data_IF_827597925328
#
_entry.id   IF_827597925328
#
_cell.length_a   1.000
_cell.length_b   1.000
_cell.length_c   1.000
_cell.angle_alpha   90.00
_cell.angle_beta   90.00
_cell.angle_gamma   90.00
#
_symmetry.space_group_name_H-M   'P 1'
#
loop_
_entity.id
_entity.type
_entity.pdbx_description
1 polymer ?
#
# COMPACT_ATOMS: atom_id res chain seq x y z
N UNK A 1 -34.55 13.88 -73.72
CA UNK A 1 -34.35 12.61 -74.09
C UNK A 1 -34.17 11.54 -73.25
N UNK A 2 -35.40 10.92 -73.01
CA UNK A 2 -35.65 9.23 -73.46
C UNK A 2 -34.50 8.38 -73.60
N UNK A 3 -34.44 7.68 -72.60
CA UNK A 3 -34.90 5.87 -72.80
C UNK A 3 -33.95 5.33 -71.47
N UNK A 4 -35.54 4.47 -70.79
CA UNK A 4 -36.34 3.26 -70.65
C UNK A 4 -35.44 2.08 -70.99
N UNK A 5 -35.83 1.00 -70.43
CA UNK A 5 -35.63 -0.31 -70.20
C UNK A 5 -34.63 -1.10 -69.50
N UNK A 6 -35.14 -2.26 -68.91
CA UNK A 6 -36.19 -3.13 -68.75
C UNK A 6 -35.69 -4.07 -67.21
N UNK A 7 -36.87 -4.47 -66.75
CA UNK A 7 -37.02 -5.40 -66.09
C UNK A 7 -36.11 -6.86 -66.47
N UNK A 8 -35.56 -8.07 -65.42
CA UNK A 8 -36.33 -9.16 -65.25
C UNK A 8 -35.82 -10.02 -63.98
N UNK A 9 -36.67 -10.46 -63.27
CA UNK A 9 -37.17 -10.88 -61.98
C UNK A 9 -36.73 -12.43 -62.14
N UNK A 10 -35.89 -13.04 -61.44
CA UNK A 10 -35.62 -14.05 -61.24
C UNK A 10 -35.68 -14.56 -59.92
N UNK A 11 -36.31 -15.35 -59.31
CA UNK A 11 -36.93 -15.84 -57.79
C UNK A 11 -35.90 -16.72 -57.93
N UNK A 12 -35.74 -17.31 -57.13
CA UNK A 12 -34.96 -18.63 -56.92
C UNK A 12 -35.11 -18.79 -55.20
N UNK A 13 -35.19 -20.04 -54.94
CA UNK A 13 -35.75 -20.14 -53.57
C UNK A 13 -35.00 -20.72 -52.45
N UNK A 14 -35.86 -20.08 -50.83
CA UNK A 14 -34.85 -20.67 -49.72
C UNK A 14 -34.18 -22.13 -49.75
N UNK A 15 -32.98 -21.73 -48.81
CA UNK A 15 -32.41 -22.45 -47.89
C UNK A 15 -31.92 -22.18 -46.56
N UNK A 16 -32.79 -22.22 -45.67
CA UNK A 16 -32.48 -22.00 -44.17
C UNK A 16 -31.56 -22.81 -43.59
N UNK A 17 -30.42 -22.23 -43.27
CA UNK A 17 -29.15 -22.69 -42.40
C UNK A 17 -28.93 -21.94 -41.11
N UNK A 18 -29.48 -22.63 -39.93
CA UNK A 18 -29.55 -21.82 -38.81
C UNK A 18 -28.54 -22.14 -38.15
N UNK A 19 -27.20 -21.21 -38.72
CA UNK A 19 -25.73 -21.35 -37.73
C UNK A 19 -26.05 -20.51 -36.49
N UNK A 20 -26.22 -21.15 -35.48
CA UNK A 20 -26.37 -20.49 -33.73
C UNK A 20 -24.71 -19.49 -33.83
N UNK A 21 -24.55 -18.66 -33.99
CA UNK A 21 -22.95 -17.81 -33.57
C UNK A 21 -23.75 -17.50 -32.11
N UNK A 22 -23.17 -18.29 -31.46
CA UNK A 22 -22.65 -18.06 -29.58
C UNK A 22 -21.97 -16.94 -30.03
N UNK A 23 -22.65 -15.53 -30.15
CA UNK A 23 -21.60 -14.36 -29.55
C UNK A 23 -20.96 -14.29 -28.20
N UNK A 24 -20.20 -14.97 -27.35
CA UNK A 24 -19.49 -14.57 -26.22
C UNK A 24 -19.38 -13.46 -25.76
N UNK A 25 -19.85 -13.22 -25.05
CA UNK A 25 -20.05 -11.79 -24.17
C UNK A 25 -18.26 -11.79 -23.67
N UNK A 26 -17.42 -10.94 -24.12
CA UNK A 26 -16.09 -10.94 -23.87
C UNK A 26 -16.43 -9.34 -23.00
N UNK A 27 -16.60 -9.83 -21.73
CA UNK A 27 -16.72 -8.87 -20.83
C UNK A 27 -15.13 -8.35 -21.10
N UNK A 28 -14.60 -6.89 -21.12
CA UNK A 28 -13.34 -6.15 -21.63
C UNK A 28 -13.43 -6.13 -20.19
N UNK A 29 -12.10 -7.21 -19.49
CA UNK A 29 -11.49 -7.05 -18.26
C UNK A 29 -10.37 -6.11 -18.62
N UNK A 30 -9.91 -5.55 -17.70
CA UNK A 30 -8.91 -4.38 -17.58
C UNK A 30 -7.70 -5.03 -18.21
N UNK A 31 -6.79 -4.46 -19.30
CA UNK A 31 -5.38 -4.91 -19.06
C UNK A 31 -4.84 -5.21 -17.90
N UNK A 32 -4.18 -6.90 -17.73
CA UNK A 32 -3.50 -7.50 -16.54
C UNK A 32 -4.02 -8.72 -15.72
N UNK A 33 -5.47 -8.93 -16.06
CA UNK A 33 -6.44 -9.75 -14.94
C UNK A 33 -5.42 -10.86 -16.04
N UNK A 34 -4.34 -11.65 -15.71
CA UNK A 34 -4.37 -13.14 -16.40
C UNK A 34 -3.68 -14.04 -15.66
N UNK A 35 -4.49 -14.20 -14.55
CA UNK A 35 -4.47 -14.98 -13.17
C UNK A 35 -5.04 -16.58 -13.78
N UNK A 36 -4.70 -17.25 -13.36
CA UNK A 36 -4.66 -18.66 -13.84
C UNK A 36 -5.45 -19.17 -13.20
N UNK A 37 -7.30 -19.65 -13.85
CA UNK A 37 -8.61 -19.41 -13.55
C UNK A 37 -8.57 -20.59 -12.32
N UNK A 38 -9.27 -21.34 -11.61
CA UNK A 38 -9.58 -22.54 -11.04
C UNK A 38 -9.50 -22.10 -8.97
N UNK A 39 -9.68 -23.32 -8.70
CA UNK A 39 -9.33 -23.36 -6.91
C UNK A 39 -8.23 -24.20 -6.85
N UNK A 40 -7.46 -24.22 -5.78
CA UNK A 40 -6.13 -25.11 -5.16
C UNK A 40 -7.14 -26.31 -4.46
N UNK A 41 -6.36 -27.14 -4.24
CA UNK A 41 -6.64 -28.14 -3.35
C UNK A 41 -7.17 -27.78 -1.97
N UNK A 42 -6.70 -27.03 -1.48
CA UNK A 42 -7.26 -26.42 -0.18
C UNK A 42 -8.68 -25.74 -0.25
N UNK A 43 -9.04 -25.61 -1.44
CA UNK A 43 -10.55 -25.00 -1.56
C UNK A 43 -10.78 -23.11 -1.96
N UNK A 44 -9.13 -22.99 -1.83
CA UNK A 44 -9.00 -21.29 -1.84
C UNK A 44 -9.03 -21.35 -3.96
N UNK A 45 -9.34 -19.77 -3.89
CA UNK A 45 -9.02 -19.35 -5.24
C UNK A 45 -7.68 -19.51 -5.50
N UNK A 46 -7.11 -19.67 -7.36
CA UNK A 46 -6.04 -19.85 -7.39
C UNK A 46 -5.12 -18.20 -7.78
N UNK A 47 -5.74 -17.11 -8.14
CA UNK A 47 -5.69 -16.04 -7.66
C UNK A 47 -5.89 -15.07 -7.18
N UNK A 48 -4.47 -14.08 -6.74
CA UNK A 48 -4.64 -13.46 -5.36
C UNK A 48 -4.21 -11.77 -5.95
N UNK A 49 -5.08 -10.61 -6.29
CA UNK A 49 -4.62 -9.42 -6.23
C UNK A 49 -4.36 -7.87 -5.16
N UNK A 50 -3.34 -8.36 -5.01
CA UNK A 50 -2.95 -7.51 -3.62
C UNK A 50 -2.39 -6.07 -4.07
N UNK A 51 -3.28 -5.28 -3.37
CA UNK A 51 -3.16 -3.95 -4.19
C UNK A 51 -1.91 -3.38 -2.58
N UNK A 52 -0.73 -2.49 -3.69
CA UNK A 52 0.23 -2.18 -2.69
C UNK A 52 0.14 -0.77 -2.40
N UNK A 53 0.30 0.09 -1.52
CA UNK A 53 0.41 1.50 -1.53
C UNK A 53 1.94 2.03 -1.97
N UNK A 54 1.42 2.82 -2.87
CA UNK A 54 2.71 3.55 -3.79
C UNK A 54 3.73 4.80 -2.69
N UNK A 55 4.99 4.27 -2.47
CA UNK A 55 5.90 4.79 -2.04
C UNK A 55 5.72 4.58 -0.71
N UNK A 56 5.05 3.78 0.55
CA UNK A 56 5.04 2.96 1.49
C UNK A 56 5.99 1.73 1.56
N UNK A 57 6.98 1.90 2.39
CA UNK A 57 7.77 0.18 2.24
C UNK A 57 7.63 -0.57 3.27
N UNK A 58 6.87 -0.50 4.22
CA UNK A 58 6.34 -1.75 5.27
C UNK A 58 5.06 -1.88 4.28
N UNK A 59 4.01 -1.74 3.02
CA UNK A 59 3.45 -2.23 2.83
C UNK A 59 4.02 -3.35 1.50
N UNK A 60 5.19 -2.42 0.76
CA UNK A 60 6.16 -3.25 -0.43
C UNK A 60 6.42 -4.68 0.41
N UNK A 61 7.26 -4.50 1.37
CA UNK A 61 7.91 -5.44 2.28
C UNK A 61 7.00 -6.57 2.84
N UNK A 62 5.39 -6.16 3.26
CA UNK A 62 4.92 -7.50 3.88
C UNK A 62 4.05 -7.87 2.30
N UNK A 63 3.88 -7.27 1.48
CA UNK A 63 3.40 -7.58 0.02
C UNK A 63 3.91 -8.59 -0.72
N UNK A 64 5.37 -8.17 -0.95
CA UNK A 64 6.35 -9.22 -1.54
C UNK A 64 6.31 -9.76 -0.63
N UNK A 65 6.59 -10.26 0.80
CA UNK A 65 6.63 -11.46 1.80
C UNK A 65 5.21 -12.03 1.12
N UNK A 66 4.12 -12.14 1.41
CA UNK A 66 3.05 -12.36 1.16
C UNK A 66 3.00 -13.25 0.05
N UNK A 67 3.33 -12.51 -1.05
CA UNK A 67 3.32 -12.94 -2.57
C UNK A 67 4.41 -14.21 -2.44
N UNK A 68 5.35 -14.02 -2.14
CA UNK A 68 6.33 -14.80 -2.44
C UNK A 68 5.61 -16.82 -1.06
N UNK A 69 5.57 -16.19 0.21
CA UNK A 69 5.05 -17.44 0.24
C UNK A 69 3.13 -17.78 -0.33
N UNK A 70 2.70 -17.00 -0.32
CA UNK A 70 1.28 -17.88 -1.36
C UNK A 70 2.10 -18.47 -2.76
N UNK A 71 3.18 -17.94 -3.62
CA UNK A 71 3.49 -18.57 -4.54
C UNK A 71 4.01 -20.04 -4.20
N UNK A 72 4.75 -20.32 -3.46
CA UNK A 72 5.01 -21.35 -2.73
C UNK A 72 4.07 -22.14 -2.39
N UNK A 73 2.93 -21.65 -2.01
CA UNK A 73 2.16 -22.74 -1.85
C UNK A 73 1.31 -22.78 -3.13
N UNK A 74 1.36 -22.38 -4.19
CA UNK A 74 0.78 -22.81 -5.77
C UNK A 74 -0.11 -21.14 -6.15
N UNK A 75 -0.30 -20.61 -5.50
CA UNK A 75 -1.20 -19.03 -5.78
C UNK A 75 -0.42 -18.64 -6.81
N UNK A 76 -1.38 -17.94 -7.36
CA UNK A 76 -0.86 -16.73 -8.74
C UNK A 76 -1.24 -15.71 -7.85
N UNK A 77 0.10 -14.78 -7.41
CA UNK A 77 0.04 -13.24 -6.87
C UNK A 77 0.08 -12.45 -7.71
N UNK A 78 -0.70 -11.21 -8.10
CA UNK A 78 -0.63 -10.04 -8.36
C UNK A 78 -0.16 -8.82 -7.63
N UNK A 79 0.96 -7.98 -7.62
CA UNK A 79 0.87 -7.04 -7.10
C UNK A 79 0.55 -5.73 -7.77
N UNK A 80 -0.28 -5.04 -7.08
CA UNK A 80 -0.66 -3.52 -8.47
C UNK A 80 -0.51 -2.50 -7.46
N UNK A 81 0.44 -1.47 -7.44
CA UNK A 81 1.08 -0.32 -6.85
C UNK A 81 -0.54 0.74 -7.29
N UNK A 82 -1.10 1.32 -6.30
CA UNK A 82 -2.38 2.10 -6.32
C UNK A 82 -1.66 3.62 -5.04
N UNK A 83 -2.48 4.36 -5.50
CA UNK A 83 -2.58 5.69 -4.33
C UNK A 83 -3.51 5.21 -3.33
N UNK A 84 -3.89 5.48 -2.20
CA UNK A 84 -4.49 4.91 -0.96
C UNK A 84 -5.90 4.72 -1.51
N UNK A 85 -6.33 6.01 -2.27
CA UNK A 85 -7.28 6.06 -1.55
C UNK A 85 -8.57 5.68 -3.09
N UNK A 86 -7.92 5.08 -3.95
CA UNK A 86 -8.30 4.14 -5.12
C UNK A 86 -7.89 2.80 -4.68
N UNK A 87 -7.31 2.28 -4.20
CA UNK A 87 -6.98 1.40 -3.32
C UNK A 87 -8.20 1.01 -2.58
N UNK A 88 -8.26 1.57 -1.33
CA UNK A 88 -9.95 1.13 -0.58
C UNK A 88 -10.95 1.10 -1.86
N UNK A 89 -11.20 2.34 -2.79
CA UNK A 89 -12.12 2.04 -3.72
C UNK A 89 -12.10 0.85 -4.25
N UNK A 90 -11.12 0.25 -4.53
CA UNK A 90 -10.64 -1.54 -5.70
C UNK A 90 -10.88 -2.20 -4.23
N UNK A 91 -10.40 -2.26 -3.30
CA UNK A 91 -11.00 -2.87 -2.29
C UNK A 91 -12.31 -3.49 -2.04
N UNK A 92 -13.29 -2.61 -1.78
CA UNK A 92 -14.41 -2.24 -1.89
C UNK A 92 -15.10 -2.58 -2.80
N UNK A 93 -15.18 -2.72 -4.02
CA UNK A 93 -15.17 -3.00 -5.05
C UNK A 93 -15.37 -4.30 -5.64
N UNK A 94 -14.36 -5.04 -5.12
CA UNK A 94 -13.69 -5.96 -5.04
C UNK A 94 -12.93 -6.17 -6.67
N UNK A 95 -12.10 -4.99 -7.04
CA UNK A 95 -11.08 -5.29 -7.73
C UNK A 95 -9.96 -5.88 -7.23
N UNK A 96 -9.46 -5.19 -5.95
CA UNK A 96 -8.60 -6.05 -5.30
C UNK A 96 -8.71 -6.92 -3.83
N UNK A 97 -8.08 -7.90 -3.79
CA UNK A 97 -8.36 -9.39 -2.93
C UNK A 97 -8.14 -8.44 -1.43
N UNK A 98 -6.52 -7.60 -1.37
CA UNK A 98 -6.02 -7.82 0.12
C UNK A 98 -5.22 -6.55 -0.07
N UNK A 99 -4.80 -5.68 1.03
CA UNK A 99 -3.43 -4.69 1.48
C UNK A 99 -3.65 -5.10 2.62
N UNK A 100 -2.04 -4.81 2.93
CA UNK A 100 -1.22 -5.74 4.48
C UNK A 100 -0.96 -4.18 4.82
N UNK A 101 -1.39 -2.78 4.92
CA UNK A 101 -1.26 -1.92 5.15
C UNK A 101 -2.07 -0.64 5.57
N UNK A 102 -2.74 -0.92 6.52
CA UNK A 102 -3.68 -0.62 6.93
C UNK A 102 -3.61 -0.21 8.78
N UNK A 103 -3.52 1.58 8.66
CA UNK A 103 -2.90 1.91 9.90
C UNK A 103 -4.09 2.05 10.77
N UNK A 104 -4.89 1.74 12.38
CA UNK A 104 -5.92 1.96 13.01
C UNK A 104 -5.15 2.07 14.31
N UNK A 105 -6.18 3.23 14.85
CA UNK A 105 -7.21 3.79 14.67
C UNK A 105 -7.66 4.97 14.34
N UNK A 106 -6.64 5.57 13.55
CA UNK A 106 -7.11 7.27 13.32
C UNK A 106 -6.32 7.27 11.85
N UNK A 107 -5.03 6.83 11.41
CA UNK A 107 -4.52 7.29 10.13
C UNK A 107 -5.52 6.94 9.25
N UNK A 108 -5.81 5.83 8.69
CA UNK A 108 -7.08 5.45 7.45
C UNK A 108 -8.98 5.03 8.31
N UNK A 109 -8.48 5.77 9.37
CA UNK A 109 -10.09 5.84 9.94
C UNK A 109 -10.92 6.04 9.10
N UNK A 110 -10.40 7.07 8.71
CA UNK A 110 -11.56 7.94 7.16
C UNK A 110 -11.71 7.03 5.59
N UNK A 111 -11.00 6.00 5.72
CA UNK A 111 -11.20 4.71 4.42
C UNK A 111 -12.61 3.78 5.30
N UNK A 112 -11.93 3.57 6.44
CA UNK A 112 -12.59 2.82 7.13
C UNK A 112 -14.29 2.98 7.61
N UNK A 113 -14.22 4.12 7.45
CA UNK A 113 -15.34 4.90 8.26
C UNK A 113 -16.30 4.76 6.95
N UNK A 114 -15.97 5.03 5.59
CA UNK A 114 -16.29 5.02 3.83
C UNK A 114 -16.48 3.54 3.67
N UNK A 115 -15.67 2.88 3.73
CA UNK A 115 -15.88 1.44 3.25
C UNK A 115 -15.67 0.06 3.61
N UNK A 116 -15.37 0.47 5.59
CA UNK A 116 -15.31 -0.52 6.29
C UNK A 116 -16.61 -1.91 6.03
N UNK A 117 -17.46 -1.32 6.40
CA UNK A 117 -18.79 -2.27 5.45
C UNK A 117 -18.76 -3.10 4.73
N UNK A 118 -18.25 -3.32 3.59
CA UNK A 118 -17.27 -3.55 2.35
C UNK A 118 -16.02 -4.34 2.68
N UNK A 119 -15.32 -4.81 3.74
CA UNK A 119 -14.35 -4.96 3.87
C UNK A 119 -14.20 -5.63 4.87
N UNK A 120 -13.45 -6.49 5.17
CA UNK A 120 -12.87 -7.50 6.56
C UNK A 120 -11.79 -7.56 6.92
N UNK A 121 -11.79 -6.81 7.98
CA UNK A 121 -10.03 -6.59 9.13
C UNK A 121 -9.79 -7.98 9.12
N UNK A 122 -8.58 -8.60 8.72
CA UNK A 122 -8.13 -10.04 9.34
C UNK A 122 -7.06 -9.85 10.77
N UNK A 123 -7.15 -8.43 10.98
CA UNK A 123 -6.48 -8.54 12.03
C UNK A 123 -4.63 -7.62 12.28
N UNK A 124 -4.62 -7.04 13.24
CA UNK A 124 -3.05 -6.64 12.91
C UNK A 124 -2.63 -7.57 13.54
N UNK A 125 -1.19 -7.12 12.61
CA UNK A 125 0.41 -7.74 12.29
C UNK A 125 1.58 -7.03 13.12
N UNK A 126 1.25 -5.59 13.33
CA UNK A 126 2.33 -4.58 13.71
C UNK A 126 1.44 -3.90 14.58
N UNK A 127 1.91 -4.21 16.41
CA UNK A 127 1.23 -3.19 17.33
C UNK A 127 1.94 -1.71 17.77
N UNK A 128 3.35 -1.58 16.99
CA UNK A 128 3.81 -0.56 17.61
C UNK A 128 4.08 0.07 16.29
N UNK A 129 3.22 0.38 15.85
CA UNK A 129 3.09 2.18 14.45
C UNK A 129 3.00 3.26 15.23
N UNK A 130 3.63 4.05 14.62
CA UNK A 130 3.59 5.40 15.06
C UNK A 130 3.48 6.18 14.08
N UNK A 131 2.95 7.97 13.68
CA UNK A 131 3.40 8.62 13.19
C UNK A 131 4.03 9.73 14.06
N UNK A 132 5.39 10.26 12.94
CA UNK A 132 6.36 11.05 13.49
C UNK A 132 6.74 12.52 12.47
N UNK A 133 7.22 13.50 13.02
CA UNK A 133 7.42 14.45 12.92
C UNK A 133 9.32 14.20 13.08
N UNK A 134 10.50 14.08 11.82
CA UNK A 134 11.32 13.48 12.30
C UNK A 134 12.23 14.95 11.61
N UNK A 135 13.39 14.58 12.80
CA UNK A 135 14.34 16.59 12.15
C UNK A 135 15.97 15.56 12.61
N UNK A 136 17.12 15.81 11.58
CA UNK A 136 18.37 15.35 11.71
C UNK A 136 19.06 15.31 13.17
N UNK A 137 19.75 14.62 13.84
CA UNK A 137 20.10 14.41 14.97
C UNK A 137 20.63 15.50 15.18
N UNK A 138 21.23 16.58 14.89
CA UNK A 138 22.09 17.48 14.69
C UNK A 138 21.17 18.91 15.19
N UNK A 139 20.01 18.61 14.71
CA UNK A 139 19.13 19.93 14.82
C UNK A 139 19.03 20.24 16.26
N UNK A 140 18.66 21.56 16.57
CA UNK A 140 18.89 22.29 18.12
C UNK A 140 17.64 21.56 18.50
N UNK A 141 16.08 21.47 18.59
CA UNK A 141 15.35 21.05 18.70
C UNK A 141 15.09 19.41 19.00
N UNK A 142 14.04 19.26 20.34
CA UNK A 142 13.45 17.71 20.90
C UNK A 142 12.56 17.86 20.83
N UNK A 143 11.50 19.07 20.01
CA UNK A 143 9.71 19.10 20.59
C UNK A 143 9.44 19.61 19.41
N UNK A 144 8.09 19.23 19.25
CA UNK A 144 7.08 19.32 17.87
C UNK A 144 6.80 21.49 18.55
N UNK A 145 6.71 21.48 19.97
CA UNK A 145 6.32 23.06 20.40
C UNK A 145 7.49 24.18 20.25
N UNK A 146 8.86 23.54 19.59
CA UNK A 146 10.02 24.42 19.84
C UNK A 146 9.98 24.46 18.27
N UNK A 147 9.48 24.24 17.27
CA UNK A 147 9.54 24.51 16.11
C UNK A 147 9.00 25.70 15.73
N UNK A 148 7.76 26.20 16.12
CA UNK A 148 7.59 27.67 15.88
C UNK A 148 8.69 28.68 15.85
N UNK A 149 9.36 28.77 17.59
CA UNK A 149 10.23 29.49 17.34
C UNK A 149 11.51 29.45 16.62
N UNK A 150 11.86 28.26 15.98
CA UNK A 150 12.91 27.82 15.17
C UNK A 150 12.76 28.07 13.70
N UNK A 151 11.50 28.07 13.42
CA UNK A 151 10.78 27.87 11.97
C UNK A 151 11.93 28.47 11.10
N UNK A 152 12.32 29.22 10.68
CA UNK A 152 13.48 30.28 10.29
C UNK A 152 14.22 28.96 10.05
N UNK A 153 15.07 28.74 10.68
CA UNK A 153 16.26 27.26 10.78
C UNK A 153 15.57 26.10 9.86
N UNK A 154 14.32 25.75 9.95
CA UNK A 154 13.87 24.87 8.77
C UNK A 154 13.28 25.62 7.59
N UNK A 155 13.70 26.66 7.38
CA UNK A 155 13.36 27.24 5.89
C UNK A 155 11.84 27.44 5.96
N UNK A 156 10.85 27.60 7.26
CA UNK A 156 9.82 28.20 7.12
C UNK A 156 8.81 26.79 6.59
N UNK A 157 9.47 25.76 6.71
CA UNK A 157 8.83 24.25 5.92
C UNK A 157 8.83 22.70 6.79
N UNK A 158 7.41 22.65 6.44
CA UNK A 158 7.36 21.21 6.93
C UNK A 158 7.46 20.31 5.33
N UNK A 159 8.72 19.06 5.23
CA UNK A 159 8.21 18.17 3.94
C UNK A 159 7.15 16.78 4.35
N UNK A 160 6.42 16.85 3.67
CA UNK A 160 5.54 15.85 3.68
C UNK A 160 5.26 14.88 2.87
N UNK A 161 4.46 14.09 2.68
CA UNK A 161 4.63 12.37 1.91
C UNK A 161 2.68 13.15 1.22
N UNK A 162 2.48 11.77 0.52
CA UNK A 162 1.40 12.35 -0.53
C UNK A 162 0.08 12.93 0.27
N UNK A 163 -0.59 13.74 -0.82
CA UNK A 163 -1.45 14.41 -0.13
C UNK A 163 -2.87 13.60 0.28
N UNK A 164 -3.21 12.71 0.31
CA UNK A 164 -3.86 11.88 0.39
C UNK A 164 -3.63 10.38 1.74
N UNK A 165 -2.30 10.81 1.93
CA UNK A 165 -1.87 10.06 2.91
C UNK A 165 -2.81 10.61 4.10
N UNK A 166 -3.63 9.41 5.28
CA UNK A 166 -3.57 9.63 6.81
C UNK A 166 -2.64 10.50 7.71
N UNK A 167 -1.73 10.22 7.53
CA UNK A 167 -0.41 11.33 8.14
C UNK A 167 -0.61 12.57 7.75
N UNK A 168 0.05 12.85 6.37
CA UNK A 168 -0.60 14.29 5.87
C UNK A 168 -2.35 15.02 6.65
N UNK A 169 -3.18 14.34 6.57
CA UNK A 169 -4.12 14.66 7.51
C UNK A 169 -3.90 15.05 8.95
N UNK A 170 -3.47 14.01 9.19
CA UNK A 170 -3.61 14.20 11.09
C UNK A 170 -2.21 15.57 11.14
N UNK A 171 -1.56 15.51 10.23
CA UNK A 171 -0.29 16.97 10.56
C UNK A 171 -1.07 18.00 10.09
N UNK A 172 -1.76 18.19 8.73
CA UNK A 172 -2.78 19.35 8.28
C UNK A 172 -3.68 19.94 9.79
N UNK A 173 -4.26 19.01 10.29
CA UNK A 173 -5.63 18.89 11.19
C UNK A 173 -5.65 18.66 12.60
N UNK A 174 -4.44 18.63 12.62
CA UNK A 174 -4.11 18.39 14.00
C UNK A 174 -2.42 19.40 14.51
N UNK A 175 -1.29 19.01 14.13
CA UNK A 175 -0.28 19.20 14.66
C UNK A 175 -0.29 20.89 14.45
N UNK A 176 -0.17 21.24 13.19
CA UNK A 176 -0.02 22.69 12.63
C UNK A 176 -0.98 23.84 13.17
N UNK A 177 -2.38 23.17 13.85
CA UNK A 177 -3.32 23.78 14.32
C UNK A 177 -3.16 23.81 15.84
N UNK A 178 -2.48 22.67 16.52
CA UNK A 178 -2.30 22.97 17.77
C UNK A 178 -1.03 23.36 18.68
N UNK A 179 0.20 23.18 17.62
CA UNK A 179 1.08 24.25 17.71
C UNK A 179 1.45 25.06 17.06
N UNK A 180 0.86 26.01 16.55
CA UNK A 180 0.25 27.00 16.01
C UNK A 180 1.35 27.06 14.87
N UNK A 181 1.73 26.26 14.12
CA UNK A 181 2.72 26.32 13.02
C UNK A 181 2.17 27.23 11.64
N UNK A 182 0.78 27.58 11.86
CA UNK A 182 0.30 28.21 10.31
C UNK A 182 1.19 29.17 9.50
N UNK A 183 2.25 29.28 10.55
CA UNK A 183 3.12 30.03 9.88
C UNK A 183 4.53 29.58 8.90
N UNK A 184 4.34 28.34 8.90
CA UNK A 184 5.20 27.14 8.05
C UNK A 184 4.50 26.39 7.15
N UNK A 185 5.35 26.33 6.00
CA UNK A 185 4.62 25.82 4.65
C UNK A 185 4.56 24.24 4.82
N UNK A 186 3.78 23.70 5.38
CA UNK A 186 2.92 22.51 4.70
C UNK A 186 3.37 21.89 3.44
N UNK A 187 4.58 21.42 3.37
CA UNK A 187 4.93 20.80 1.32
C UNK A 187 4.42 19.21 1.46
N UNK A 188 3.59 19.25 0.41
CA UNK A 188 2.92 17.60 0.74
C UNK A 188 3.75 17.04 -1.19
N UNK A 189 4.18 16.04 -0.91
CA UNK A 189 4.39 15.36 -2.25
C UNK A 189 4.40 13.73 -2.38
N UNK A 190 5.77 13.14 -2.57
CA UNK A 190 5.40 11.79 -2.42
C UNK A 190 6.83 11.55 -1.48
N UNK A 191 6.35 10.50 -0.65
CA UNK A 191 7.17 9.39 0.47
C UNK A 191 8.86 9.52 -0.38
N UNK A 192 8.84 9.09 -1.86
CA UNK A 192 10.36 8.91 -1.93
C UNK A 192 10.91 10.71 -2.14
N UNK A 193 9.91 11.62 -2.63
CA UNK A 193 10.31 12.82 -2.94
C UNK A 193 11.02 13.46 -1.28
N UNK A 194 9.89 13.60 -0.11
CA UNK A 194 10.34 13.35 0.77
C UNK A 194 11.44 12.60 1.41
N UNK A 195 12.17 11.60 1.44
CA UNK A 195 13.17 11.68 2.02
C UNK A 195 14.45 11.46 1.05
N UNK A 196 14.42 12.09 -0.30
CA UNK A 196 15.69 12.70 -1.10
C UNK A 196 15.44 13.73 -0.79
N UNK A 197 14.90 14.77 -0.14
CA UNK A 197 14.89 16.17 0.27
C UNK A 197 15.51 15.83 1.98
N UNK A 198 15.24 15.21 2.57
CA UNK A 198 15.95 14.70 3.80
C UNK A 198 16.95 14.26 3.79
N UNK A 199 17.49 13.45 2.73
CA UNK A 199 18.77 13.12 2.58
C UNK A 199 19.73 14.01 2.11
N UNK A 200 19.02 14.90 1.17
CA UNK A 200 19.86 16.05 0.45
C UNK A 200 20.47 17.25 1.79
N UNK A 201 19.44 17.33 2.68
CA UNK A 201 19.19 18.41 3.57
C UNK A 201 20.71 18.04 4.77
N UNK A 202 20.63 16.22 4.84
CA UNK A 202 21.26 15.22 5.86
C UNK A 202 22.96 16.07 5.35
N UNK A 203 23.09 15.23 4.10
CA UNK A 203 24.20 15.53 3.02
C UNK A 203 24.69 17.06 3.29
N UNK A 204 24.36 18.71 3.50
CA UNK A 204 24.63 19.67 3.56
C UNK A 204 24.43 20.04 4.82
N UNK A 205 24.22 19.76 5.87
CA UNK A 205 24.18 19.76 7.26
C UNK A 205 22.74 20.93 7.27
N UNK A 206 21.76 20.91 6.73
CA UNK A 206 20.90 21.87 6.90
C UNK A 206 19.67 21.44 7.46
N UNK A 207 19.04 22.15 8.57
CA UNK A 207 17.77 21.61 9.15
C UNK A 207 16.52 21.33 8.44
N UNK A 208 16.14 19.94 8.79
CA UNK A 208 14.66 19.80 8.14
C UNK A 208 13.46 18.97 9.21
N UNK A 209 13.02 19.34 8.93
CA UNK A 209 11.84 18.42 9.12
C UNK A 209 10.75 17.78 8.45
N UNK A 210 10.56 16.26 8.44
CA UNK A 210 10.03 15.93 7.90
C UNK A 210 8.70 15.19 8.63
N UNK A 211 7.38 14.78 7.62
CA UNK A 211 6.63 13.42 8.14
C UNK A 211 7.46 12.42 8.23
N UNK A 212 7.07 11.71 9.15
CA UNK A 212 7.76 10.06 8.86
C UNK A 212 6.90 9.15 10.15
N UNK A 213 6.96 7.69 9.82
CA UNK A 213 6.53 6.95 10.88
C UNK A 213 7.51 5.89 11.25
N UNK A 214 7.06 5.18 12.58
CA UNK A 214 7.65 4.13 13.19
C UNK A 214 6.37 2.81 12.55
N UNK A 215 7.13 1.63 12.27
CA UNK A 215 8.50 1.38 11.60
C UNK A 215 8.76 1.92 10.04
N UNK A 216 10.27 2.16 10.09
CA UNK A 216 10.77 2.72 8.63
C UNK A 216 12.07 2.36 8.91
N UNK A 217 13.17 2.08 7.93
CA UNK A 217 14.42 2.00 7.53
C UNK A 217 15.15 2.91 7.52
N UNK A 218 13.99 4.22 7.37
CA UNK A 218 15.09 5.59 6.98
C UNK A 218 15.78 5.81 8.63
N UNK A 219 15.47 5.14 9.49
CA UNK A 219 16.11 5.34 10.89
C UNK A 219 17.33 4.57 11.13
N UNK A 220 17.39 3.68 10.58
CA UNK A 220 18.38 2.96 10.49
C UNK A 220 19.73 3.43 9.39
N UNK A 221 18.85 4.00 8.51
CA UNK A 221 19.49 4.68 7.21
C UNK A 221 20.39 6.31 7.03
N UNK A 222 19.57 7.11 7.98
CA UNK A 222 19.87 8.61 8.08
C UNK A 222 20.05 8.40 9.91
N UNK A 223 20.80 10.16 9.98
CA UNK A 223 21.03 9.98 11.87
C UNK A 223 19.74 11.02 12.05
N UNK A 224 18.66 10.54 11.90
CA UNK A 224 17.68 11.50 12.66
C UNK A 224 16.94 10.69 13.77
N UNK A 225 16.00 12.16 14.77
CA UNK A 225 15.29 11.60 15.75
C UNK A 225 14.12 12.09 15.46
N UNK A 226 13.03 11.97 16.26
CA UNK A 226 11.28 11.80 16.12
C UNK A 226 11.54 13.22 17.30
N UNK A 227 10.92 14.10 17.27
CA UNK A 227 10.34 15.61 17.90
C UNK A 227 9.08 14.42 18.56
N UNK A 228 9.37 15.46 19.90
CA UNK A 228 8.15 14.92 21.15
C UNK A 228 6.95 15.43 20.84
N UNK A 229 6.09 14.87 20.65
CA UNK A 229 4.72 15.30 20.57
C UNK A 229 4.00 15.52 22.03
N UNK A 230 4.46 16.86 22.73
CA UNK A 230 3.75 16.63 24.66
C UNK A 230 2.32 16.73 24.09
N UNK A 231 1.38 17.49 23.07
CA UNK A 231 0.13 17.71 22.64
C UNK A 231 -0.55 16.46 22.83
N UNK A 232 0.00 15.93 21.95
CA UNK A 232 -0.44 14.45 21.30
C UNK A 232 -1.37 14.10 20.27
N UNK A 233 -0.54 15.62 19.20
CA UNK A 233 -1.70 15.72 17.84
C UNK A 233 -0.96 14.57 17.21
N UNK A 234 -0.02 14.37 16.99
CA UNK A 234 0.22 12.85 16.31
C UNK A 234 -1.04 11.38 16.48
N UNK A 235 -1.08 11.60 17.54
CA UNK A 235 -2.10 11.12 18.07
C UNK A 235 -1.16 9.38 19.28
N UNK A 236 -1.97 8.32 19.07
CA UNK A 236 -1.57 7.58 19.82
C UNK A 236 -0.69 6.40 18.72
N UNK A 237 0.05 5.76 19.71
CA UNK A 237 0.20 4.58 18.77
C UNK A 237 -0.93 3.68 18.29
N UNK A 238 -0.42 2.98 17.21
CA UNK A 238 -1.52 2.02 15.96
C UNK A 238 -1.03 0.86 15.46
N UNK A 239 -1.78 0.28 15.24
CA UNK A 239 -1.65 -0.74 14.77
C UNK A 239 -2.01 -0.54 13.30
N UNK A 240 -0.91 -1.70 12.76
CA UNK A 240 -0.94 -1.95 10.77
C UNK A 240 -1.79 -3.41 10.74
N UNK A 241 -2.53 -3.42 10.27
CA UNK A 241 -3.83 -4.43 10.27
C UNK A 241 -3.91 -4.83 8.49
N UNK A 242 -4.29 -6.26 8.17
CA UNK A 242 -4.08 -6.92 6.90
C UNK A 242 -6.07 -6.30 6.48
N UNK A 243 -6.04 -5.72 5.56
CA UNK A 243 -7.42 -5.59 5.34
C UNK A 243 -7.35 -6.37 3.62
N UNK A 244 -8.70 -6.52 3.83
CA UNK A 244 -9.45 -7.42 2.53
C UNK A 244 -10.71 -7.05 2.19
N UNK A 245 -10.76 -7.53 0.72
CA UNK A 245 -12.43 -7.52 0.35
C UNK A 245 -13.59 -8.26 1.37
N UNK A 246 -14.90 -8.00 1.57
CA UNK A 246 -15.61 -8.45 2.37
C UNK A 246 -15.67 -10.24 2.13
N UNK A 247 -15.13 -10.53 0.54
CA UNK A 247 -15.96 -11.89 0.97
C UNK A 247 -14.26 -13.02 0.49
N UNK A 248 -13.32 -12.26 1.42
CA UNK A 248 -12.07 -13.17 1.60
C UNK A 248 -11.74 -14.37 1.62
N UNK A 249 -12.99 -14.35 2.96
CA UNK A 249 -13.22 -15.77 3.43
C UNK A 249 -13.63 -17.00 2.95
N UNK A 250 -14.59 -16.46 1.66
CA UNK A 250 -15.53 -17.70 1.18
C UNK A 250 -14.38 -17.75 -0.49
N UNK A 251 -14.05 -16.49 -0.44
CA UNK A 251 -13.07 -17.10 -2.08
C UNK A 251 -11.54 -17.63 -1.52
N UNK A 252 -11.06 -17.02 -0.24
CA UNK A 252 -9.68 -17.67 0.07
C UNK A 252 -9.83 -18.33 1.79
N UNK A 253 -10.30 -19.24 1.61
CA UNK A 253 -10.54 -19.34 3.27
C UNK A 253 -9.17 -20.21 3.85
N UNK A 254 -8.47 -20.55 3.42
CA UNK A 254 -6.59 -21.07 3.99
C UNK A 254 -6.42 -19.85 4.04
N UNK A 255 -6.35 -18.79 2.67
CA UNK A 255 -4.67 -17.82 2.74
C UNK A 255 -5.75 -16.70 3.82
N UNK A 256 -6.61 -16.57 4.16
CA UNK A 256 -7.37 -15.17 5.19
C UNK A 256 -7.08 -16.01 6.47
N UNK A 257 -7.12 -17.05 6.81
CA UNK A 257 -6.55 -17.52 7.76
C UNK A 257 -5.04 -17.63 8.07
N UNK A 258 -4.48 -18.02 7.25
CA UNK A 258 -2.83 -17.12 7.39
C UNK A 258 -2.49 -16.17 7.76
N UNK A 259 -3.16 -15.15 6.73
CA UNK A 259 -3.15 -13.72 6.95
C UNK A 259 -3.79 -13.41 7.83
N UNK A 260 -4.88 -13.98 8.81
CA UNK A 260 -5.12 -13.05 9.97
C UNK A 260 -4.24 -13.99 11.18
N UNK A 261 -3.60 -15.08 11.11
CA UNK A 261 -2.30 -15.01 12.13
C UNK A 261 -1.14 -14.56 11.96
N UNK A 262 -1.11 -13.65 10.82
CA UNK A 262 0.12 -12.83 10.50
C UNK A 262 0.71 -11.93 11.94
N UNK A 263 2.15 -12.30 12.16
CA UNK A 263 2.67 -11.36 13.01
C UNK A 263 3.80 -10.84 12.39
N UNK A 264 4.56 -9.77 12.29
CA UNK A 264 5.86 -9.34 12.47
C UNK A 264 6.25 -7.86 12.91
N UNK A 265 7.50 -8.41 14.17
CA UNK A 265 7.89 -7.49 15.09
C UNK A 265 8.84 -6.24 14.18
N UNK A 266 8.89 -5.35 14.37
CA UNK A 266 9.60 -4.20 13.98
C UNK A 266 10.82 -4.63 13.17
N UNK A 267 11.88 -5.20 14.11
CA UNK A 267 12.97 -5.56 13.91
C UNK A 267 13.45 -6.28 12.60
N UNK A 268 12.47 -7.83 12.42
CA UNK A 268 12.31 -8.30 11.39
C UNK A 268 11.48 -7.53 10.51
N UNK A 269 10.97 -6.44 10.24
CA UNK A 269 10.13 -6.13 8.93
C UNK A 269 11.33 -4.70 9.18
N UNK A 270 12.33 -3.99 9.54
CA UNK A 270 13.63 -3.51 8.81
C UNK A 270 14.27 -4.19 8.63
N UNK A 271 14.41 -5.26 8.43
CA UNK A 271 15.67 -6.00 8.20
C UNK A 271 14.59 -6.27 6.61
N UNK A 272 13.74 -6.60 6.61
CA UNK A 272 13.67 -6.85 5.03
C UNK A 272 13.17 -5.46 3.89
N UNK A 273 12.24 -4.48 4.87
CA UNK A 273 12.80 -2.70 4.24
C UNK A 273 14.36 -2.74 3.10
N UNK A 274 14.86 -3.17 4.72
CA UNK A 274 16.37 -2.86 4.39
C UNK A 274 16.66 -3.47 3.30
N UNK A 275 17.05 -4.69 2.94
CA UNK A 275 16.81 -5.85 1.86
C UNK A 275 16.46 -5.17 0.64
N UNK A 276 15.27 -4.87 1.04
CA UNK A 276 14.38 -4.83 -0.46
C UNK A 276 14.62 -3.03 -1.02
N UNK A 277 14.36 -2.24 -0.37
CA UNK A 277 14.51 -0.81 -0.58
C UNK A 277 15.77 0.28 -0.28
N UNK A 278 16.22 -0.24 1.05
CA UNK A 278 17.48 0.73 1.46
C UNK A 278 18.49 0.44 0.61
N UNK A 279 18.59 -1.26 -0.45
CA UNK A 279 19.61 -1.58 -0.92
C UNK A 279 19.66 -0.80 -2.18
N UNK A 280 19.22 -0.02 -2.61
CA UNK A 280 18.97 0.34 -3.94
C UNK A 280 18.46 -0.35 -5.09
N UNK A 281 18.06 -1.67 -4.79
CA UNK A 281 17.62 -2.65 -5.90
C UNK A 281 16.43 -1.88 -6.58
N UNK A 282 16.21 -2.17 -8.12
CA UNK A 282 14.91 -2.03 -8.66
C UNK A 282 13.86 -2.58 -8.58
N UNK A 283 12.85 -2.52 -8.25
CA UNK A 283 11.54 -3.67 -8.10
C UNK A 283 11.52 -4.52 -8.70
N UNK A 284 11.81 -4.81 -9.71
CA UNK A 284 12.04 -5.84 -10.58
C UNK A 284 12.62 -7.07 -9.94
N UNK A 285 13.63 -6.71 -9.14
CA UNK A 285 14.81 -7.47 -8.30
C UNK A 285 14.46 -7.86 -7.10
N UNK A 286 13.03 -7.29 -6.24
CA UNK A 286 12.65 -7.47 -5.17
C UNK A 286 12.06 -8.93 -4.83
N UNK A 287 11.35 -9.27 -6.20
CA UNK A 287 11.09 -11.36 -5.81
C UNK A 287 12.13 -12.11 -5.20
N UNK A 288 13.48 -11.47 -6.21
CA UNK A 288 14.51 -12.22 -5.92
C UNK A 288 14.89 -11.78 -4.67
N UNK A 289 15.59 -10.89 -3.97
CA UNK A 289 15.68 -10.19 -2.67
C UNK A 289 14.88 -11.16 -1.58
N UNK A 290 13.48 -10.72 -1.82
CA UNK A 290 12.38 -11.37 -0.43
C UNK A 290 12.92 -13.23 -0.90
N UNK A 291 13.14 -13.55 -1.67
CA UNK A 291 12.89 -15.05 -1.77
C UNK A 291 14.22 -15.45 -1.01
N UNK A 292 15.61 -14.47 -1.07
CA UNK A 292 16.96 -14.87 -0.31
C UNK A 292 16.76 -14.15 0.97
N UNK A 293 15.82 -13.48 1.39
CA UNK A 293 15.67 -12.67 3.19
C UNK A 293 14.83 -14.22 3.51
N UNK A 294 13.62 -14.77 2.90
CA UNK A 294 12.82 -15.59 2.99
C UNK A 294 14.27 -16.90 3.65
N UNK A 295 15.13 -17.17 2.96
CA UNK A 295 15.76 -18.30 2.71
C UNK A 295 16.60 -18.10 4.30
N UNK A 296 16.89 -16.83 4.60
CA UNK A 296 17.84 -16.92 5.73
C UNK A 296 16.83 -16.53 6.98
N UNK A 297 15.53 -16.96 6.92
CA UNK A 297 14.46 -16.64 7.95
C UNK A 297 13.51 -17.72 7.33
N UNK A 298 13.77 -18.76 7.34
CA UNK A 298 12.76 -19.86 7.16
C UNK A 298 12.14 -20.11 8.33
N UNK A 299 12.68 -20.09 9.69
CA UNK A 299 11.64 -20.80 10.61
C UNK A 299 10.55 -19.59 10.45
N UNK A 300 10.52 -18.58 10.35
CA UNK A 300 9.63 -17.28 10.21
C UNK A 300 8.93 -17.78 9.29
N UNK A 301 9.09 -17.96 8.19
CA UNK A 301 8.29 -18.07 6.81
C UNK A 301 7.59 -19.04 7.00
N UNK A 302 8.30 -20.43 7.72
CA UNK A 302 7.28 -21.13 7.95
C UNK A 302 5.94 -21.34 8.89
N UNK A 303 6.52 -20.55 9.71
CA UNK A 303 5.37 -20.00 10.21
C UNK A 303 4.44 -19.56 10.04
N UNK A 304 4.44 -18.66 8.84
CA UNK A 304 3.55 -17.60 8.07
C UNK A 304 2.58 -18.70 8.06
N UNK A 305 2.15 -20.16 7.56
CA UNK A 305 1.67 -20.87 7.19
C UNK A 305 1.05 -22.25 7.94
N UNK A 306 1.70 -21.97 9.08
CA UNK A 306 1.46 -23.16 10.21
C UNK A 306 -0.20 -22.94 10.81
N UNK A 307 -0.98 -23.87 10.41
CA UNK A 307 -1.85 -23.68 11.44
C UNK A 307 -1.72 -24.08 12.71
N UNK A 308 -2.10 -23.37 13.55
CA UNK A 308 -2.23 -22.81 14.90
C UNK A 308 -3.30 -23.71 15.70
#
# INVERSE_FOLDING_TARGET
>A
MKRNHTRTKRTVAALALAAATAVGLSACMPPGYYGASGTLDNGDQKSMHVVVFNGWDEDTAASYLWKHVLEEKGYDVQLTNSDVAPAYSGLASGDYDVVFDTWLPNTHKQYMDTYGKQLTDLGSWNEQASLELAVPEYSGIDSIDELKAHASEFGNKIIGIEPAAGETKVVSDQVIPQYGLDGMDFITSSTPAMLADLKASIAKKEDVVVTLWRPHWAYDAFPIKDLKDPKGALGKNEEIHTIAKKSIEDDFPTASKWMSDFSMDSDTLYSLENALVNSGAKTSEYPAITAKWASEHQDYVDSLTSTK
#
